data_IF_326339041157
#
_entry.id   IF_326339041157
#
_cell.length_a   1.000
_cell.length_b   1.000
_cell.length_c   1.000
_cell.angle_alpha   90.00
_cell.angle_beta   90.00
_cell.angle_gamma   90.00
#
_symmetry.space_group_name_H-M   'P 1'
#
loop_
_entity.id
_entity.type
_entity.pdbx_description
1 polymer ?
#
# COMPACT_ATOMS: atom_id res chain seq x y z
N UNK A 1 33.75 -0.51 78.44
CA UNK A 1 32.49 0.47 78.00
C UNK A 1 33.40 1.20 76.70
N UNK A 2 32.61 0.33 76.05
CA UNK A 2 33.04 0.91 74.44
C UNK A 2 31.64 1.46 73.91
N UNK A 3 31.69 2.97 73.57
CA UNK A 3 30.14 3.62 72.80
C UNK A 3 30.11 2.93 70.91
N UNK A 4 28.98 2.34 71.22
CA UNK A 4 29.08 2.44 69.51
C UNK A 4 28.17 3.29 69.14
N UNK A 5 28.56 3.68 68.36
CA UNK A 5 28.07 5.08 67.05
C UNK A 5 27.36 4.90 66.26
N UNK A 6 25.98 4.72 65.97
CA UNK A 6 25.59 4.54 65.14
C UNK A 6 25.42 5.48 64.20
N UNK A 7 25.90 5.38 62.34
CA UNK A 7 25.72 6.16 61.54
C UNK A 7 24.61 6.21 60.43
N UNK A 8 23.44 7.11 61.14
CA UNK A 8 22.56 6.87 60.23
C UNK A 8 22.53 7.52 59.10
N UNK A 9 22.51 6.81 57.78
CA UNK A 9 22.99 7.92 56.58
C UNK A 9 21.17 7.95 56.06
N UNK A 10 20.87 9.00 55.61
CA UNK A 10 18.96 9.27 55.13
C UNK A 10 20.03 9.62 53.74
N UNK A 11 19.50 7.90 52.78
CA UNK A 11 19.53 8.30 51.40
C UNK A 11 18.22 9.39 50.68
N UNK A 12 18.40 10.15 50.29
CA UNK A 12 17.43 11.26 49.87
C UNK A 12 17.67 11.11 48.25
N UNK A 13 16.67 9.97 48.05
CA UNK A 13 15.95 9.73 46.61
C UNK A 13 15.67 11.16 46.01
N UNK A 14 16.86 11.97 45.16
CA UNK A 14 16.02 13.23 44.65
C UNK A 14 15.14 12.58 43.25
N UNK A 15 13.92 12.40 43.39
CA UNK A 15 13.06 12.08 41.83
C UNK A 15 13.35 13.75 41.33
N UNK A 16 14.24 13.33 39.99
CA UNK A 16 14.56 14.05 38.78
C UNK A 16 12.91 13.81 38.08
N UNK A 17 11.93 14.59 38.00
CA UNK A 17 10.80 15.04 37.02
C UNK A 17 11.83 15.24 36.08
N UNK A 18 11.68 14.46 34.97
CA UNK A 18 12.41 15.07 33.64
C UNK A 18 10.99 15.57 32.97
N UNK A 19 10.68 16.58 33.51
CA UNK A 19 9.50 17.36 32.12
C UNK A 19 10.33 17.14 30.61
N UNK A 20 9.39 15.78 30.14
CA UNK A 20 9.92 15.59 28.50
C UNK A 20 8.59 16.48 28.33
N UNK A 21 9.14 18.00 27.72
CA UNK A 21 8.60 18.22 26.70
C UNK A 21 8.44 17.81 25.35
N UNK A 22 7.04 17.47 25.81
CA UNK A 22 6.19 16.71 24.30
C UNK A 22 6.61 18.08 22.83
N UNK A 23 7.84 17.68 22.23
CA UNK A 23 8.11 18.35 21.13
C UNK A 23 7.32 17.93 20.34
N UNK A 24 6.36 18.44 19.96
CA UNK A 24 5.26 17.96 18.81
C UNK A 24 5.76 17.52 17.65
N UNK A 25 5.45 16.78 17.04
CA UNK A 25 5.43 16.03 15.56
C UNK A 25 5.90 17.14 15.25
N UNK A 26 7.09 17.12 14.07
CA UNK A 26 7.58 18.25 13.14
C UNK A 26 6.17 18.33 12.38
N UNK A 27 5.63 19.05 11.58
CA UNK A 27 4.68 19.70 11.08
C UNK A 27 4.83 18.87 9.58
N UNK A 28 4.10 18.10 9.27
CA UNK A 28 4.82 17.38 7.77
C UNK A 28 4.42 18.50 6.53
N UNK A 29 5.17 18.85 5.65
CA UNK A 29 4.66 19.93 4.69
C UNK A 29 4.12 18.94 3.65
N UNK A 30 2.98 19.62 2.84
CA UNK A 30 2.57 19.42 1.72
C UNK A 30 0.99 19.35 1.98
N UNK A 31 0.05 18.53 0.67
CA UNK A 31 -0.94 18.98 0.74
C UNK A 31 -1.51 17.30 1.58
N UNK A 32 -2.54 17.35 2.44
CA UNK A 32 -3.41 16.11 2.77
C UNK A 32 -4.14 15.89 1.67
N UNK A 33 -4.48 14.66 1.53
CA UNK A 33 -5.50 14.20 0.68
C UNK A 33 -6.25 13.82 1.67
N UNK A 34 -7.78 14.37 1.97
CA UNK A 34 -9.04 14.41 2.47
C UNK A 34 -9.60 13.18 1.67
N UNK A 35 -9.68 12.95 0.84
CA UNK A 35 -10.76 12.02 -0.21
C UNK A 35 -10.39 10.52 -0.41
N UNK A 36 -9.01 10.66 0.01
CA UNK A 36 -8.05 8.99 0.14
C UNK A 36 -9.35 7.64 0.11
N UNK A 37 -10.25 7.96 1.84
CA UNK A 37 -11.41 6.85 1.62
C UNK A 37 -12.52 6.47 0.47
N UNK A 38 -12.43 7.58 -0.11
CA UNK A 38 -13.43 8.24 -1.24
C UNK A 38 -12.98 7.38 -2.52
N UNK A 39 -12.02 7.59 -2.48
CA UNK A 39 -10.89 7.43 -3.91
C UNK A 39 -11.04 5.76 -3.67
N UNK A 40 -10.22 4.80 -2.33
CA UNK A 40 -10.24 3.42 -2.38
C UNK A 40 -11.25 2.83 -2.19
N UNK A 41 -12.71 3.61 -1.90
CA UNK A 41 -13.88 3.02 -2.20
C UNK A 41 -14.11 2.97 -3.78
N UNK A 42 -14.06 3.86 -4.22
CA UNK A 42 -14.27 3.80 -6.00
C UNK A 42 -13.54 2.77 -6.39
N UNK A 43 -12.02 2.80 -6.22
CA UNK A 43 -11.49 1.64 -6.85
C UNK A 43 -11.70 0.22 -6.73
N UNK A 44 -12.36 0.24 -5.44
CA UNK A 44 -12.56 -1.18 -4.87
C UNK A 44 -13.61 -1.27 -5.79
N UNK A 45 -14.46 -0.42 -5.91
CA UNK A 45 -16.29 -0.41 -6.37
C UNK A 45 -16.30 -1.06 -7.97
N UNK A 46 -14.81 -0.74 -8.66
CA UNK A 46 -14.52 -1.37 -10.23
C UNK A 46 -14.13 -2.29 -9.95
N UNK A 47 -13.27 -3.15 -9.12
CA UNK A 47 -12.46 -4.08 -9.05
C UNK A 47 -14.19 -5.23 -8.76
N UNK A 48 -13.78 -6.38 -9.69
CA UNK A 48 -14.46 -7.80 -10.01
C UNK A 48 -14.08 -8.85 -8.05
N UNK A 49 -15.17 -9.15 -7.72
CA UNK A 49 -15.35 -9.69 -6.24
C UNK A 49 -15.03 -11.45 -7.22
N UNK A 50 -15.46 -11.92 -8.15
CA UNK A 50 -15.81 -13.31 -8.63
C UNK A 50 -14.50 -13.26 -9.50
N UNK A 51 -13.16 -14.75 -9.50
CA UNK A 51 -12.92 -15.39 -10.48
C UNK A 51 -13.41 -15.72 -11.72
N UNK A 52 -13.26 -15.25 -12.72
CA UNK A 52 -14.25 -16.22 -13.72
C UNK A 52 -13.34 -17.40 -13.86
N UNK A 53 -13.98 -18.31 -13.66
CA UNK A 53 -13.64 -20.51 -13.93
C UNK A 53 -12.57 -20.50 -15.11
N UNK A 54 -12.91 -19.70 -16.01
CA UNK A 54 -11.86 -19.88 -17.19
C UNK A 54 -10.57 -19.54 -16.87
N UNK A 55 -10.04 -18.49 -16.28
CA UNK A 55 -8.72 -17.94 -15.73
C UNK A 55 -8.27 -18.82 -14.26
N UNK A 56 -8.92 -19.64 -13.82
CA UNK A 56 -9.05 -20.56 -12.31
C UNK A 56 -8.34 -21.66 -13.23
N UNK A 57 -8.98 -22.46 -14.46
CA UNK A 57 -8.59 -23.60 -14.76
C UNK A 57 -6.97 -23.56 -15.65
N UNK A 58 -7.49 -22.23 -16.25
CA UNK A 58 -5.98 -22.91 -17.39
C UNK A 58 -5.82 -20.97 -17.40
N UNK A 59 -5.82 -20.09 -17.05
CA UNK A 59 -5.54 -18.76 -16.90
C UNK A 59 -5.89 -17.88 -18.49
N UNK A 60 -6.53 -18.59 -19.20
CA UNK A 60 -7.16 -17.88 -20.59
C UNK A 60 -8.54 -17.31 -20.24
N UNK A 61 -8.04 -15.89 -21.06
CA UNK A 61 -8.96 -15.27 -21.00
C UNK A 61 -10.06 -15.23 -22.26
N UNK A 62 -11.35 -15.53 -22.27
CA UNK A 62 -12.46 -15.77 -22.60
C UNK A 62 -13.14 -14.40 -23.30
N UNK A 63 -13.17 -13.40 -22.67
CA UNK A 63 -14.09 -12.36 -22.85
C UNK A 63 -14.85 -11.99 -22.35
N UNK A 64 -15.22 -10.81 -21.20
CA UNK A 64 -16.18 -10.24 -20.64
C UNK A 64 -15.41 -10.29 -19.14
N UNK A 65 -14.25 -10.93 -18.71
CA UNK A 65 -13.23 -10.34 -17.81
C UNK A 65 -13.03 -8.82 -17.52
N UNK A 66 -12.04 -8.82 -16.55
CA UNK A 66 -12.40 -7.20 -16.04
C UNK A 66 -11.61 -6.25 -16.73
N UNK A 67 -12.03 -5.36 -17.17
CA UNK A 67 -11.22 -4.29 -18.30
C UNK A 67 -10.46 -3.43 -17.11
N UNK A 68 -8.82 -3.38 -17.33
CA UNK A 68 -8.28 -2.84 -16.26
C UNK A 68 -8.04 -1.52 -16.61
N UNK A 69 -8.63 -0.91 -17.89
CA UNK A 69 -8.95 0.40 -17.92
C UNK A 69 -9.89 1.21 -16.67
N UNK A 70 -11.05 0.32 -16.31
CA UNK A 70 -12.02 0.96 -15.84
C UNK A 70 -11.40 1.56 -14.23
N UNK A 71 -10.30 1.15 -13.92
CA UNK A 71 -9.66 2.11 -13.23
C UNK A 71 -9.10 3.43 -12.77
N UNK A 72 -9.42 4.02 -14.68
CA UNK A 72 -9.36 5.20 -14.68
C UNK A 72 -10.64 6.18 -15.02
N UNK A 73 -11.56 5.17 -14.01
CA UNK A 73 -12.85 6.04 -13.95
C UNK A 73 -12.79 6.18 -12.49
N UNK A 74 -12.39 5.38 -11.98
CA UNK A 74 -12.22 5.90 -10.09
C UNK A 74 -10.56 6.65 -10.21
N UNK A 75 -9.40 6.69 -10.93
CA UNK A 75 -8.73 7.57 -10.61
C UNK A 75 -8.15 8.35 -11.93
N UNK A 76 -8.97 9.11 -11.95
CA UNK A 76 -9.34 10.28 -12.87
C UNK A 76 -8.13 11.68 -13.24
N UNK A 77 -7.42 11.42 -12.56
CA UNK A 77 -6.20 12.34 -12.57
C UNK A 77 -5.05 11.61 -13.49
N UNK A 78 -5.08 9.93 -13.89
CA UNK A 78 -4.55 9.02 -14.23
C UNK A 78 -4.77 8.72 -15.81
N UNK A 79 -4.39 8.46 -16.51
CA UNK A 79 -4.41 7.62 -18.01
C UNK A 79 -3.65 6.63 -18.38
N UNK A 80 -3.58 6.17 -19.45
CA UNK A 80 -2.33 5.37 -20.36
C UNK A 80 -2.35 6.47 -21.49
N UNK A 81 -1.23 6.78 -21.75
CA UNK A 81 -0.79 7.75 -22.96
C UNK A 81 -1.81 6.90 -24.10
N UNK A 82 -1.30 8.36 -24.57
CA UNK A 82 -1.88 7.89 -26.18
C UNK A 82 -1.44 7.05 -26.89
N UNK A 83 -2.46 6.00 -27.58
CA UNK A 83 -1.65 4.47 -28.25
C UNK A 83 -1.37 3.72 -27.65
N UNK A 84 -2.00 3.98 -26.08
CA UNK A 84 -1.81 2.51 -25.14
C UNK A 84 -2.90 2.48 -24.63
N UNK A 85 -3.09 1.08 -24.30
CA UNK A 85 -4.41 0.47 -23.45
C UNK A 85 -3.95 -0.22 -22.39
N UNK A 86 -4.25 0.03 -21.05
CA UNK A 86 -3.83 -1.59 -19.74
C UNK A 86 -4.70 -2.60 -20.20
N UNK A 87 -3.69 -3.54 -19.96
CA UNK A 87 -3.93 -5.08 -20.29
C UNK A 87 -3.38 -5.60 -19.22
N UNK A 88 -3.83 -6.93 -19.53
CA UNK A 88 -3.05 -8.22 -18.30
C UNK A 88 -2.98 -9.41 -18.73
N UNK A 89 -2.27 -10.21 -18.33
CA UNK A 89 -2.32 -11.77 -18.32
C UNK A 89 -2.61 -12.29 -17.22
N UNK A 90 -3.35 -13.30 -16.91
CA UNK A 90 -3.25 -14.04 -15.99
C UNK A 90 -2.31 -15.91 -15.76
N UNK A 91 -1.02 -15.60 -15.19
CA UNK A 91 -0.39 -16.43 -14.98
C UNK A 91 -1.12 -17.72 -13.64
N UNK A 92 -0.98 -18.81 -14.73
CA UNK A 92 -1.45 -20.13 -13.39
C UNK A 92 -0.12 -20.28 -12.79
N UNK A 93 0.13 -20.15 -11.13
CA UNK A 93 1.68 -20.76 -10.46
C UNK A 93 0.98 -21.72 -9.49
N UNK A 94 1.57 -22.65 -9.17
CA UNK A 94 1.40 -23.36 -7.83
C UNK A 94 1.42 -22.81 -6.58
N UNK A 95 1.72 -21.88 -6.24
CA UNK A 95 1.62 -20.64 -5.21
C UNK A 95 0.49 -19.89 -5.34
N UNK A 96 -0.02 -19.86 -6.30
CA UNK A 96 -1.43 -18.64 -6.68
C UNK A 96 -1.26 -17.84 -7.90
N UNK A 97 -2.20 -16.95 -8.22
CA UNK A 97 -2.46 -16.18 -9.27
C UNK A 97 -2.88 -14.97 -9.43
N UNK A 98 -2.28 -14.40 -10.02
CA UNK A 98 -2.80 -12.77 -9.77
C UNK A 98 -2.31 -12.33 -10.95
N UNK A 99 -2.86 -11.40 -11.49
CA UNK A 99 -2.72 -10.73 -12.91
C UNK A 99 -1.58 -9.78 -13.26
N UNK A 100 -0.91 -10.04 -14.06
CA UNK A 100 0.72 -9.30 -14.37
C UNK A 100 -0.35 -8.38 -15.67
N UNK A 101 -0.14 -6.90 -15.50
CA UNK A 101 -0.49 -5.46 -15.85
C UNK A 101 0.46 -5.56 -17.08
N UNK A 102 0.10 -4.65 -17.99
CA UNK A 102 1.28 -4.16 -18.93
C UNK A 102 0.43 -3.46 -20.14
N UNK A 103 1.35 -2.11 -20.50
CA UNK A 103 0.79 -0.96 -21.51
C UNK A 103 0.63 -2.23 -23.16
N UNK A 104 -0.50 -2.16 -23.30
CA UNK A 104 -1.09 -3.03 -24.77
C UNK A 104 -0.89 -1.27 -25.80
N UNK A 105 -0.39 -1.53 -26.95
CA UNK A 105 -0.60 -0.76 -27.90
C UNK A 105 -1.98 -1.08 -28.47
N UNK A 106 -2.29 0.30 -28.75
CA UNK A 106 -4.66 0.38 -29.12
C UNK A 106 -4.24 -0.63 -30.46
N UNK A 107 -4.04 -0.49 -31.27
CA UNK A 107 -3.54 -1.62 -32.63
C UNK A 107 -3.08 -2.87 -32.58
N UNK A 108 -2.88 -3.41 -30.83
CA UNK A 108 -2.83 -4.77 -30.63
C UNK A 108 -3.96 -5.39 -30.19
N UNK A 109 -4.02 -6.43 -30.60
CA UNK A 109 -5.38 -7.19 -30.23
C UNK A 109 -4.62 -7.46 -29.15
N UNK A 110 -5.34 -8.09 -27.67
CA UNK A 110 -4.95 -8.41 -26.01
C UNK A 110 -4.59 -9.91 -26.38
N UNK A 111 -3.32 -10.07 -25.37
CA UNK A 111 -2.79 -11.26 -24.90
C UNK A 111 -3.64 -12.28 -24.20
N UNK A 112 -4.58 -13.57 -24.54
CA UNK A 112 -4.99 -14.22 -23.92
C UNK A 112 -4.90 -14.84 -23.22
N UNK A 113 -3.22 -15.43 -23.05
CA UNK A 113 -2.69 -16.25 -22.30
C UNK A 113 -1.54 -15.66 -21.62
N UNK A 114 -0.47 -15.87 -21.03
CA UNK A 114 0.41 -15.24 -20.73
C UNK A 114 1.75 -16.39 -21.42
N UNK A 115 1.18 -17.29 -22.15
CA UNK A 115 1.77 -17.82 -23.15
C UNK A 115 1.84 -17.47 -24.25
N UNK A 116 0.83 -16.47 -24.70
CA UNK A 116 0.87 -15.57 -25.97
C UNK A 116 1.87 -14.43 -25.70
N UNK A 117 2.65 -14.08 -24.39
CA UNK A 117 3.62 -13.08 -24.64
C UNK A 117 4.51 -12.68 -25.31
N UNK A 118 4.84 -12.51 -26.13
CA UNK A 118 6.21 -12.23 -26.81
C UNK A 118 7.37 -12.23 -25.85
N UNK A 119 8.69 -12.76 -26.17
CA UNK A 119 10.02 -12.79 -25.49
C UNK A 119 10.55 -11.07 -25.45
N UNK A 120 10.37 -10.43 -24.36
CA UNK A 120 10.51 -8.96 -24.52
C UNK A 120 9.64 -8.19 -23.74
N UNK A 121 8.33 -8.44 -24.06
CA UNK A 121 7.10 -7.49 -23.23
C UNK A 121 7.68 -8.08 -21.97
N UNK A 122 7.58 -6.85 -21.25
CA UNK A 122 8.00 -7.00 -19.74
C UNK A 122 6.34 -6.34 -18.88
N UNK A 123 5.79 -7.67 -18.29
CA UNK A 123 4.77 -7.89 -17.72
C UNK A 123 5.26 -7.09 -16.34
N UNK A 124 4.00 -6.43 -15.76
CA UNK A 124 4.33 -5.70 -14.40
C UNK A 124 4.38 -4.36 -14.44
N UNK A 125 5.20 -4.18 -15.88
CA UNK A 125 5.84 -2.35 -16.17
C UNK A 125 4.79 -1.40 -16.92
N UNK A 126 3.69 -1.38 -16.80
CA UNK A 126 2.34 -0.96 -16.81
C UNK A 126 2.34 0.79 -16.95
N UNK A 127 3.61 0.82 -15.71
CA UNK A 127 3.41 2.22 -15.19
C UNK A 127 4.28 3.20 -16.51
N UNK A 128 5.17 2.62 -17.08
CA UNK A 128 5.87 3.28 -18.03
C UNK A 128 5.29 3.70 -19.10
N UNK A 129 3.88 3.60 -19.42
CA UNK A 129 2.88 4.50 -20.31
C UNK A 129 2.13 5.06 -19.87
N UNK A 130 1.93 5.08 -17.99
CA UNK A 130 1.12 5.74 -16.88
C UNK A 130 1.12 6.80 -17.44
N UNK A 131 0.26 7.87 -17.71
CA UNK A 131 0.19 9.53 -17.10
C UNK A 131 -0.15 10.08 -16.28
N UNK A 132 0.13 10.80 -15.55
CA UNK A 132 -0.27 11.48 -14.36
C UNK A 132 -0.49 12.90 -14.66
N UNK A 133 -1.45 13.46 -14.64
CA UNK A 133 -2.12 14.58 -13.82
C UNK A 133 -1.20 15.33 -12.95
N UNK A 134 -0.36 16.42 -13.56
CA UNK A 134 0.63 17.44 -12.36
C UNK A 134 -0.13 18.11 -11.76
N UNK A 135 -0.90 17.38 -10.57
CA UNK A 135 -1.65 17.73 -9.58
C UNK A 135 -1.43 16.59 -8.07
N UNK A 136 -1.38 17.21 -7.14
CA UNK A 136 -1.33 16.68 -5.98
C UNK A 136 -1.90 15.23 -5.50
N UNK A 137 -2.90 15.20 -6.15
CA UNK A 137 -4.06 14.10 -6.68
C UNK A 137 -3.87 13.57 -7.78
N UNK A 138 -3.55 13.35 -8.67
CA UNK A 138 -2.77 12.37 -9.47
C UNK A 138 -1.30 11.98 -8.82
N UNK A 139 -0.95 12.23 -8.39
CA UNK A 139 0.24 11.63 -7.70
C UNK A 139 0.26 10.91 -6.60
N UNK A 140 -1.41 10.98 -5.78
CA UNK A 140 -1.48 10.00 -4.87
C UNK A 140 -2.48 8.99 -5.41
N UNK A 141 -3.30 9.07 -6.43
CA UNK A 141 -3.36 8.33 -7.32
C UNK A 141 -2.90 7.52 -8.04
N UNK A 142 -1.35 7.66 -8.49
CA UNK A 142 -0.72 6.90 -8.93
C UNK A 142 0.31 5.97 -7.96
N UNK A 143 0.29 6.42 -7.05
CA UNK A 143 0.77 5.15 -5.58
C UNK A 143 -0.55 4.49 -5.15
N UNK A 144 -1.59 5.13 -4.92
CA UNK A 144 -3.23 4.00 -5.52
C UNK A 144 -2.79 2.86 -6.33
N UNK A 145 -2.31 3.20 -7.58
CA UNK A 145 -2.59 2.57 -8.86
C UNK A 145 -1.34 1.20 -8.61
N UNK A 146 -0.25 1.65 -7.73
CA UNK A 146 0.77 1.02 -7.94
C UNK A 146 0.87 -0.05 -6.79
N UNK A 147 -0.12 0.42 -5.60
CA UNK A 147 -0.15 -0.66 -4.81
C UNK A 147 -1.68 -1.47 -5.39
N UNK A 148 -2.64 -0.97 -5.82
CA UNK A 148 -3.66 -1.74 -6.14
C UNK A 148 -4.41 -2.43 -7.09
N UNK A 149 -3.69 -2.05 -8.45
CA UNK A 149 -3.85 -2.54 -9.80
C UNK A 149 -3.58 -4.00 -10.38
N UNK A 150 -2.66 -4.21 -9.29
CA UNK A 150 -2.99 -6.23 -9.28
C UNK A 150 -3.44 -6.83 -8.37
N UNK A 151 -4.56 -6.08 -7.84
CA UNK A 151 -4.92 -6.46 -6.65
C UNK A 151 -6.49 -7.56 -6.89
N UNK A 152 -7.27 -7.36 -8.36
CA UNK A 152 -8.39 -8.38 -8.39
C UNK A 152 -7.91 -9.62 -8.97
N UNK A 153 -8.77 -11.04 -8.81
CA UNK A 153 -8.79 -12.19 -9.11
C UNK A 153 -7.60 -12.48 -8.49
N UNK A 154 -6.93 -12.39 -7.60
CA UNK A 154 -6.02 -13.47 -6.61
C UNK A 154 -6.46 -14.45 -5.93
N UNK A 155 -5.80 -15.57 -6.54
CA UNK A 155 -5.29 -16.71 -6.06
C UNK A 155 -4.67 -16.76 -4.40
N UNK A 156 -5.38 -16.90 -3.77
CA UNK A 156 -4.49 -17.04 -2.06
C UNK A 156 -3.40 -17.42 -1.93
N UNK A 157 -2.96 -18.21 -2.40
CA UNK A 157 -1.55 -19.07 -1.56
C UNK A 157 -0.24 -18.11 -2.42
N UNK A 158 -0.10 -17.17 -2.66
CA UNK A 158 0.88 -16.42 -3.07
C UNK A 158 0.30 -14.86 -3.17
N UNK A 159 -0.76 -14.88 -2.59
CA UNK A 159 -0.79 -13.30 -2.33
C UNK A 159 -0.23 -12.68 -1.67
N UNK A 160 1.56 -11.99 -1.82
CA UNK A 160 1.60 -11.23 -1.06
C UNK A 160 1.46 -9.72 -1.16
N UNK A 161 0.16 -9.53 -2.27
CA UNK A 161 -0.36 -8.14 -2.56
C UNK A 161 -1.07 -7.77 -1.66
N UNK A 162 -1.75 -8.36 -1.02
CA UNK A 162 -2.74 -7.51 0.19
C UNK A 162 -2.39 -6.27 1.04
N UNK A 163 -1.88 -5.52 0.20
CA UNK A 163 -1.40 -3.98 0.95
C UNK A 163 -2.88 -3.45 0.68
N UNK A 164 -3.38 -3.12 2.15
CA UNK A 164 -3.95 -2.02 2.50
C UNK A 164 -3.71 -0.71 2.57
N UNK A 165 -4.09 0.27 1.79
CA UNK A 165 -3.59 1.92 2.15
C UNK A 165 -4.67 2.25 3.38
N UNK A 166 -4.17 3.21 4.37
CA UNK A 166 -4.42 3.18 5.14
C UNK A 166 -4.59 4.60 5.29
N UNK A 167 -6.04 5.32 5.46
CA UNK A 167 -6.26 6.73 4.83
C UNK A 167 -6.17 7.71 6.17
N UNK A 168 -6.40 6.68 7.21
CA UNK A 168 -6.54 7.96 8.27
C UNK A 168 -6.13 6.64 9.63
N UNK A 169 -6.53 7.49 10.67
CA UNK A 169 -6.41 6.66 11.70
C UNK A 169 -6.88 5.89 12.86
N UNK A 170 -8.31 6.04 12.32
CA UNK A 170 -9.33 5.49 12.28
C UNK A 170 -9.49 3.95 11.61
N UNK A 171 -8.86 4.39 10.63
CA UNK A 171 -8.86 3.12 9.30
C UNK A 171 -7.64 2.26 9.67
N UNK A 172 -6.64 1.89 10.78
CA UNK A 172 -5.77 2.21 11.27
C UNK A 172 -5.71 0.75 12.46
N UNK A 173 -7.26 1.31 13.35
CA UNK A 173 -7.55 0.67 14.15
C UNK A 173 -8.22 -0.02 13.69
N UNK A 174 -9.48 0.03 12.81
CA UNK A 174 -10.45 -1.06 11.88
C UNK A 174 -9.39 -2.08 11.48
N UNK A 175 -8.29 -1.82 10.94
CA UNK A 175 -7.60 -2.94 10.97
C UNK A 175 -7.08 -3.91 11.91
N UNK A 176 -6.50 -3.07 13.21
CA UNK A 176 -6.21 -4.06 14.25
C UNK A 176 -7.51 -4.88 15.23
N UNK A 177 -8.66 -4.40 14.78
CA UNK A 177 -9.95 -4.69 15.62
C UNK A 177 -10.50 -5.95 14.73
N UNK A 178 -10.96 -5.82 13.10
CA UNK A 178 -10.89 -6.67 12.20
C UNK A 178 -9.71 -7.94 12.57
N UNK A 179 -8.57 -7.99 12.65
CA UNK A 179 -7.58 -9.02 12.78
C UNK A 179 -8.01 -9.77 13.79
N UNK A 180 -8.28 -8.98 15.17
CA UNK A 180 -8.31 -9.02 16.42
C UNK A 180 -9.78 -10.03 16.01
N UNK A 181 -10.58 -9.74 15.32
CA UNK A 181 -12.08 -10.52 15.61
C UNK A 181 -11.77 -11.95 14.81
N UNK A 182 -10.83 -12.41 13.80
CA UNK A 182 -10.73 -13.59 13.06
C UNK A 182 -10.11 -14.75 14.21
N UNK A 183 -10.72 -15.66 14.07
CA UNK A 183 -10.01 -17.31 14.91
C UNK A 183 -8.87 -17.28 14.45
N UNK A 184 -8.62 -17.30 13.63
CA UNK A 184 -7.20 -17.15 12.65
C UNK A 184 -6.33 -16.14 11.94
N UNK A 185 -5.31 -17.18 12.31
CA UNK A 185 -3.64 -16.13 12.49
C UNK A 185 -3.41 -15.99 14.12
N UNK A 186 -2.23 -14.75 13.64
CA UNK A 186 -2.19 -14.10 15.02
C UNK A 186 -2.80 -12.79 15.27
N UNK A 187 -2.85 -12.52 16.47
CA UNK A 187 -3.95 -11.03 17.15
C UNK A 187 -2.53 -10.43 17.33
N UNK A 188 -2.86 -8.75 17.03
CA UNK A 188 -2.41 -8.16 17.68
C UNK A 188 -2.25 -7.86 19.13
N UNK A 189 -0.78 -7.79 19.99
CA UNK A 189 -0.57 -7.91 21.31
C UNK A 189 -1.01 -6.70 21.89
N UNK A 190 -1.25 -6.12 23.29
CA UNK A 190 -1.48 -4.89 23.49
C UNK A 190 -0.31 -4.07 23.40
N UNK A 191 0.77 -4.28 23.53
CA UNK A 191 1.82 -3.76 22.89
C UNK A 191 1.69 -2.99 21.21
N UNK A 192 1.71 -4.01 20.28
CA UNK A 192 1.06 -3.59 19.05
C UNK A 192 0.17 -3.00 18.91
N UNK A 193 -1.11 -3.22 19.78
CA UNK A 193 -2.26 -2.19 19.66
C UNK A 193 -1.79 -1.00 20.43
N UNK A 194 -1.26 -0.86 21.04
CA UNK A 194 -0.82 0.41 21.91
C UNK A 194 -0.14 0.99 20.98
N UNK A 195 1.09 0.89 20.09
CA UNK A 195 1.83 1.45 19.18
C UNK A 195 0.95 1.82 17.83
N UNK A 196 0.28 0.98 17.35
CA UNK A 196 -0.98 1.57 16.42
C UNK A 196 -1.91 2.78 17.13
N UNK A 197 -2.46 2.73 17.91
CA UNK A 197 -3.35 3.92 18.49
C UNK A 197 -2.05 4.82 18.87
N UNK A 198 -0.68 4.97 18.91
CA UNK A 198 0.13 6.16 19.10
C UNK A 198 0.51 6.50 17.85
N UNK A 199 0.10 5.80 16.85
CA UNK A 199 0.46 6.00 15.32
C UNK A 199 0.11 7.90 15.01
N UNK A 200 1.11 8.69 14.44
CA UNK A 200 0.62 10.17 14.18
C UNK A 200 1.15 10.54 12.81
N UNK A 201 0.44 11.06 11.89
CA UNK A 201 0.87 11.48 10.57
C UNK A 201 0.06 10.31 9.89
N UNK A 202 -0.56 9.58 9.65
CA UNK A 202 -0.86 8.87 8.89
C UNK A 202 -1.76 9.19 7.41
N UNK A 203 -2.43 9.84 7.50
CA UNK A 203 -3.29 10.61 6.78
C UNK A 203 -1.76 10.77 5.23
N UNK A 204 -2.66 10.37 3.91
CA UNK A 204 -1.77 10.38 2.75
C UNK A 204 -1.21 12.15 2.84
N UNK A 205 -0.07 12.27 2.61
CA UNK A 205 0.65 13.68 1.75
C UNK A 205 1.04 13.50 0.96
N UNK A 206 0.65 14.75 -0.20
CA UNK A 206 1.73 15.17 -1.44
C UNK A 206 2.20 16.18 -1.14
N UNK A 207 3.61 15.99 -1.51
CA UNK A 207 4.18 17.40 -1.61
C UNK A 207 4.37 17.81 -2.75
N UNK A 208 4.33 18.72 -4.06
CA UNK A 208 5.03 18.89 -4.98
C UNK A 208 6.53 19.94 -4.69
N UNK A 209 7.41 19.14 -6.03
CA UNK A 209 8.65 20.65 -5.62
C UNK A 209 8.97 20.53 -7.00
N UNK A 210 10.04 21.24 -7.33
CA UNK A 210 10.06 21.67 -8.68
C UNK A 210 10.20 20.39 -10.07
N UNK A 211 10.90 19.66 -9.79
CA UNK A 211 11.40 18.14 -10.59
C UNK A 211 10.50 16.89 -9.78
N UNK A 212 9.73 16.90 -8.97
CA UNK A 212 9.12 15.69 -8.39
C UNK A 212 7.58 15.75 -7.40
N UNK A 213 7.35 14.79 -7.21
CA UNK A 213 6.33 14.53 -6.15
C UNK A 213 6.73 13.62 -5.13
N UNK A 214 6.35 14.28 -4.14
CA UNK A 214 6.64 13.08 -2.54
C UNK A 214 5.40 12.68 -2.40
N UNK A 215 4.99 11.58 -2.38
CA UNK A 215 3.85 11.29 -1.90
C UNK A 215 4.22 10.41 -0.47
N UNK A 216 3.44 10.29 0.71
CA UNK A 216 3.66 9.53 1.74
C UNK A 216 2.35 8.75 2.16
N UNK A 217 1.78 7.59 1.82
CA UNK A 217 1.24 6.84 2.76
C UNK A 217 1.47 5.74 3.35
N UNK A 218 0.76 5.24 4.68
CA UNK A 218 0.83 4.33 5.46
C UNK A 218 -0.40 3.17 4.77
N UNK A 219 0.53 2.09 4.71
CA UNK A 219 -0.08 0.64 4.36
C UNK A 219 -0.11 -0.52 5.42
N UNK A 220 -0.94 -1.29 4.77
CA UNK A 220 -0.52 -2.24 6.09
C UNK A 220 -0.74 -3.75 5.41
N UNK A 221 0.18 -4.81 6.19
CA UNK A 221 0.01 -6.16 5.52
C UNK A 221 0.27 -7.24 6.72
N UNK A 222 -0.47 -8.31 6.07
CA UNK A 222 -0.41 -9.09 7.47
C UNK A 222 1.06 -9.85 7.42
N UNK A 223 1.35 -9.70 6.51
CA UNK A 223 3.54 -10.24 7.00
C UNK A 223 4.69 -9.30 7.09
N UNK A 224 3.73 -8.13 7.23
CA UNK A 224 5.32 -7.33 8.43
C UNK A 224 4.44 -5.96 9.11
N UNK A 225 3.21 -5.99 8.99
CA UNK A 225 2.19 -4.83 10.05
C UNK A 225 2.02 -3.24 9.02
N UNK A 226 2.21 -2.17 9.51
CA UNK A 226 2.25 -0.82 8.86
C UNK A 226 3.96 -0.41 9.01
N UNK A 227 3.57 0.13 7.70
CA UNK A 227 4.52 0.45 6.89
C UNK A 227 4.01 2.21 6.80
N UNK A 228 4.96 3.17 6.81
CA UNK A 228 5.12 4.54 5.57
C UNK A 228 5.72 4.26 4.62
N UNK A 229 5.27 4.20 3.32
CA UNK A 229 5.97 4.59 2.06
C UNK A 229 6.12 5.38 1.24
N UNK A 230 7.27 6.05 0.97
CA UNK A 230 7.48 7.16 0.52
C UNK A 230 7.73 6.75 -0.86
N UNK A 231 7.06 7.52 -2.05
CA UNK A 231 7.35 7.87 -3.17
C UNK A 231 8.00 8.98 -3.27
N UNK A 232 8.86 8.75 -4.33
CA UNK A 232 9.25 10.01 -5.16
C UNK A 232 9.42 9.82 -6.61
N UNK A 233 8.16 10.44 -7.16
CA UNK A 233 8.22 10.17 -8.20
C UNK A 233 8.23 11.81 -9.27
N UNK A 234 9.78 11.66 -10.44
CA UNK A 234 9.52 12.71 -11.33
C UNK A 234 8.42 13.40 -12.16
N UNK A 235 8.23 14.43 -12.08
CA UNK A 235 7.09 15.25 -12.66
C UNK A 235 7.11 15.11 -14.04
N UNK A 236 8.19 14.93 -14.58
CA UNK A 236 8.52 14.81 -16.21
C UNK A 236 8.03 13.41 -16.83
N UNK A 237 7.64 12.85 -17.93
CA UNK A 237 7.40 11.97 -18.32
C UNK A 237 8.59 11.79 -19.42
N UNK A 238 9.61 10.38 -19.11
CA UNK A 238 8.62 9.14 -18.48
C UNK A 238 9.17 9.68 -16.64
N UNK A 239 7.78 9.04 -16.19
CA UNK A 239 7.89 8.99 -14.80
C UNK A 239 8.65 8.23 -13.64
N UNK A 240 10.13 8.50 -13.48
CA UNK A 240 10.74 7.69 -12.35
C UNK A 240 10.45 8.10 -11.32
N UNK A 241 10.17 6.69 -10.29
CA UNK A 241 9.90 6.32 -9.07
C UNK A 241 10.55 5.54 -8.76
N UNK A 242 10.98 6.25 -7.17
CA UNK A 242 11.77 5.66 -5.98
C UNK A 242 10.89 5.57 -5.06
N UNK A 243 10.84 4.21 -4.41
CA UNK A 243 10.09 3.82 -3.43
C UNK A 243 10.72 3.52 -2.13
N UNK A 244 10.44 4.18 -0.91
CA UNK A 244 11.00 3.46 0.35
C UNK A 244 9.97 3.44 1.33
N UNK A 245 10.37 2.39 1.98
CA UNK A 245 9.49 1.64 2.99
C UNK A 245 10.23 1.87 4.67
N UNK A 246 9.32 2.44 5.53
CA UNK A 246 9.45 2.55 6.97
C UNK A 246 8.91 1.69 7.65
N UNK A 247 9.09 0.62 8.18
CA UNK A 247 8.45 -0.42 9.26
C UNK A 247 7.57 0.66 10.46
N UNK A 248 6.44 0.68 10.76
CA UNK A 248 5.71 2.01 11.79
C UNK A 248 5.93 0.67 12.98
N UNK A 249 4.67 -0.06 12.53
CA UNK A 249 4.29 -1.32 13.65
C UNK A 249 4.74 -2.57 12.92
N UNK A 250 5.40 -3.45 13.59
CA UNK A 250 5.66 -4.78 13.23
C UNK A 250 4.53 -5.76 13.42
N UNK A 251 4.29 -6.13 12.59
CA UNK A 251 3.16 -7.69 12.65
C UNK A 251 3.76 -8.95 11.73
N UNK A 252 3.26 -9.69 12.19
CA UNK A 252 3.51 -11.54 11.63
C UNK A 252 1.89 -11.86 11.58
N UNK A 253 0.88 -12.39 10.86
CA UNK A 253 -0.15 -13.13 11.10
C UNK A 253 0.44 -14.92 11.32
N UNK A 254 1.47 -14.94 11.21
CA UNK A 254 1.90 -16.47 11.83
C UNK A 254 1.78 -17.42 11.07
N UNK A 255 1.10 -17.20 9.67
CA UNK A 255 1.06 -18.30 8.62
C UNK A 255 2.17 -18.78 7.76
N UNK A 256 3.00 -19.54 8.09
CA UNK A 256 3.99 -20.65 7.47
C UNK A 256 3.47 -21.65 6.11
N UNK A 257 4.21 -21.15 5.02
CA UNK A 257 3.46 -22.06 3.81
C UNK A 257 4.69 -23.21 3.79
#
# INVERSE_FOLDING_TARGET
MKKQITFLIAFAFVFSLACQTLVPPPKREGTIIADCADILRAVNGVQPVDIPESLIESGVKQGGEFDPNDYFKALTHLSMRDGYALDYVYPIDFLGSFPMLYPRPVDQPPYVSAADVPEGVKLGNFRDQLAIEDVEQGYFEYAVMDIMASQFYLVWHANYNDLLIVCDKDAANEIVDDTNSHDFGMKFDLAQQAQVRALTNVEPVVKLTDDSAIVEIVTFTKWGGFFRRTYTISRSFPHEVDVKGENLVEYDCGIMF
#
